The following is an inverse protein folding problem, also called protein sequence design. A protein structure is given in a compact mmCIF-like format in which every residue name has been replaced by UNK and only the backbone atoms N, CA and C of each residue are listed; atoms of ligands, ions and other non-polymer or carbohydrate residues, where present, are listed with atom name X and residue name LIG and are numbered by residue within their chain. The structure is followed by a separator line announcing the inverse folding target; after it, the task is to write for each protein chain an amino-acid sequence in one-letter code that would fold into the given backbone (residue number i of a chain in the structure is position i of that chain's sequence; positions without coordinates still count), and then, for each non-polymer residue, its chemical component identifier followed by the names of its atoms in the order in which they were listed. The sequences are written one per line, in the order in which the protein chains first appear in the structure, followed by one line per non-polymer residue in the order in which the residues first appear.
data_IF_100100477052
#
_entry.id   IF_100100477052
#
_cell.length_a   1.000
_cell.length_b   1.000
_cell.length_c   1.000
_cell.angle_alpha   90.00
_cell.angle_beta   90.00
_cell.angle_gamma   90.00
#
_symmetry.space_group_name_H-M   'P 1'
#
loop_
_entity.id
_entity.type
_entity.pdbx_description
1 polymer ?
#
# COMPACT_ATOMS: atom_id res chain seq x y z
N UNK A 1 24.34 19.04 -35.98
CA UNK A 1 22.87 19.25 -35.67
C UNK A 1 22.29 19.45 -34.29
N UNK A 2 22.95 19.87 -33.36
CA UNK A 2 22.13 19.53 -31.66
C UNK A 2 20.78 19.98 -32.01
N UNK A 3 20.03 18.92 -30.97
CA UNK A 3 18.75 18.66 -30.32
C UNK A 3 18.64 19.22 -29.04
N UNK A 4 18.29 20.74 -29.40
CA UNK A 4 17.62 21.40 -28.26
C UNK A 4 16.09 20.77 -27.42
N UNK A 5 16.72 19.96 -26.52
CA UNK A 5 15.79 19.15 -25.33
C UNK A 5 15.06 20.45 -24.58
N UNK A 6 14.10 21.04 -25.32
CA UNK A 6 13.80 21.83 -24.13
C UNK A 6 13.18 20.79 -22.79
N UNK A 7 13.48 21.38 -21.45
CA UNK A 7 13.04 20.74 -20.17
C UNK A 7 11.23 20.61 -20.56
N UNK A 8 11.04 19.06 -19.89
CA UNK A 8 9.34 18.84 -20.30
C UNK A 8 8.75 19.94 -19.01
N UNK A 9 7.93 21.10 -19.64
CA UNK A 9 7.39 21.82 -18.64
C UNK A 9 6.43 21.16 -17.41
N UNK A 10 6.65 20.77 -16.23
CA UNK A 10 6.21 20.21 -15.05
C UNK A 10 4.38 20.64 -15.49
N UNK A 11 3.75 19.79 -15.11
CA UNK A 11 2.31 19.90 -15.11
C UNK A 11 1.97 21.18 -14.11
N UNK A 12 1.44 21.84 -14.58
CA UNK A 12 0.70 22.92 -13.04
C UNK A 12 -0.01 22.17 -12.09
N UNK A 13 -1.03 20.80 -12.62
CA UNK A 13 -2.03 20.02 -11.76
C UNK A 13 -1.21 19.38 -11.41
N UNK A 14 -1.05 19.09 -9.75
CA UNK A 14 -0.78 17.64 -9.14
C UNK A 14 -1.28 16.73 -9.81
N UNK A 15 -0.55 15.08 -9.87
CA UNK A 15 -0.86 14.21 -11.03
C UNK A 15 -2.18 13.80 -10.05
N UNK A 16 -3.59 13.31 -10.43
CA UNK A 16 -4.50 12.72 -9.77
C UNK A 16 -3.75 11.16 -10.14
N UNK A 17 -3.79 9.74 -9.58
CA UNK A 17 -3.29 8.64 -9.48
C UNK A 17 -4.55 7.68 -8.77
N UNK A 18 -3.96 6.71 -9.66
CA UNK A 18 -4.99 5.45 -8.82
C UNK A 18 -3.76 4.67 -8.05
N UNK A 19 -4.98 4.14 -6.47
CA UNK A 19 -4.63 3.49 -5.74
C UNK A 19 -5.33 1.84 -5.78
N UNK A 20 -4.70 1.25 -5.91
CA UNK A 20 -4.76 -0.74 -5.69
C UNK A 20 -5.95 -0.63 -4.94
N UNK A 21 -6.28 0.01 -4.19
CA UNK A 21 -7.52 0.25 -3.08
C UNK A 21 -8.91 0.17 -4.24
N UNK A 22 -8.64 0.51 -5.73
CA UNK A 22 -9.72 1.53 -6.00
C UNK A 22 -9.60 2.55 -6.13
N UNK A 23 -9.32 3.18 -5.42
CA UNK A 23 -9.33 4.56 -4.84
C UNK A 23 -8.63 5.40 -5.41
N UNK A 24 -9.13 6.95 -5.85
CA UNK A 24 -8.11 8.01 -6.28
C UNK A 24 -7.49 8.67 -5.02
N UNK A 25 -6.49 8.86 -5.39
CA UNK A 25 -5.73 9.89 -4.49
C UNK A 25 -4.60 11.10 -4.94
N UNK A 26 -4.22 11.47 -4.52
CA UNK A 26 -3.55 12.62 -4.95
C UNK A 26 -2.16 12.99 -3.98
N UNK A 27 -0.93 13.55 -4.42
CA UNK A 27 0.15 13.57 -3.59
C UNK A 27 0.37 15.04 -3.93
N UNK A 28 0.21 16.10 -2.19
CA UNK A 28 0.38 17.26 -1.81
C UNK A 28 1.48 17.23 -1.18
N UNK A 29 2.31 18.12 -0.96
CA UNK A 29 2.87 18.35 0.66
C UNK A 29 3.93 17.46 1.26
N UNK A 30 4.14 16.18 0.35
CA UNK A 30 4.77 15.29 1.63
C UNK A 30 3.85 14.39 1.76
N UNK A 31 2.24 14.30 1.33
CA UNK A 31 1.44 13.53 2.03
C UNK A 31 0.16 13.03 0.32
N UNK A 32 -0.37 11.62 0.78
CA UNK A 32 -1.38 11.33 -0.16
C UNK A 32 -2.34 11.67 0.85
N UNK A 33 -3.40 12.17 -0.09
CA UNK A 33 -4.65 12.49 -0.10
C UNK A 33 -5.89 11.42 -0.86
N UNK A 34 -6.74 10.88 -0.05
CA UNK A 34 -7.36 9.92 -1.02
C UNK A 34 -8.99 10.83 -1.34
N UNK A 35 -9.54 10.01 -2.37
CA UNK A 35 -10.52 11.06 -2.82
C UNK A 35 -11.56 9.98 -3.27
N UNK A 36 -12.00 9.06 -2.73
CA UNK A 36 -12.97 7.95 -2.77
C UNK A 36 -12.48 7.34 -4.09
N UNK A 37 -13.66 6.68 -5.00
CA UNK A 37 -13.43 5.69 -5.65
C UNK A 37 -12.79 6.48 -7.25
N UNK A 38 -11.95 5.58 -7.89
CA UNK A 38 -11.18 5.69 -8.82
C UNK A 38 -12.38 6.18 -10.08
N UNK A 39 -11.75 7.58 -10.70
CA UNK A 39 -12.88 7.97 -11.65
C UNK A 39 -14.11 8.16 -12.04
N UNK A 40 -14.54 7.99 -10.45
CA UNK A 40 -15.88 8.85 -9.69
C UNK A 40 -16.03 10.22 -10.22
N UNK A 41 -17.33 10.38 -10.56
CA UNK A 41 -17.73 12.29 -10.37
C UNK A 41 -17.26 13.09 -9.34
N UNK A 42 -17.60 12.21 -7.90
CA UNK A 42 -17.20 12.83 -6.34
C UNK A 42 -15.70 13.00 -6.36
N UNK A 43 -14.97 11.87 -6.97
CA UNK A 43 -13.43 11.68 -6.70
C UNK A 43 -12.70 13.46 -7.77
N UNK A 44 -13.29 13.29 -8.97
CA UNK A 44 -12.77 14.38 -9.74
C UNK A 44 -13.16 15.95 -8.91
N UNK A 45 -14.59 15.49 -8.78
CA UNK A 45 -14.69 17.02 -7.74
C UNK A 45 -13.89 17.06 -6.70
N UNK A 46 -13.86 16.11 -5.77
CA UNK A 46 -12.76 16.33 -4.39
C UNK A 46 -11.13 16.73 -5.25
N UNK A 47 -10.69 15.76 -6.28
CA UNK A 47 -9.54 16.49 -6.57
C UNK A 47 -9.32 17.79 -7.33
N UNK A 48 -10.57 18.65 -7.53
CA UNK A 48 -10.62 19.99 -8.45
C UNK A 48 -10.35 21.00 -7.35
N UNK A 49 -11.42 20.61 -6.32
CA UNK A 49 -11.30 21.22 -4.70
C UNK A 49 -10.01 21.20 -4.54
N UNK A 50 -9.08 20.24 -3.86
CA UNK A 50 -7.92 19.69 -3.35
C UNK A 50 -6.86 20.70 -4.09
N UNK A 51 -6.96 20.63 -5.59
CA UNK A 51 -5.55 21.44 -6.14
C UNK A 51 -6.26 22.95 -5.81
N UNK A 52 -7.41 23.41 -5.62
CA UNK A 52 -7.99 24.74 -5.83
C UNK A 52 -7.10 25.38 -4.55
N UNK A 53 -7.63 24.46 -2.77
CA UNK A 53 -7.11 24.79 -2.19
C UNK A 53 -5.82 25.02 -1.79
N UNK A 54 -5.11 23.87 -2.48
CA UNK A 54 -3.41 23.67 -2.61
C UNK A 54 -2.69 24.75 -3.04
N UNK A 55 -3.35 25.27 -4.06
CA UNK A 55 -2.65 26.52 -5.04
C UNK A 55 -3.09 27.95 -4.34
N UNK A 56 -4.26 27.90 -3.35
CA UNK A 56 -4.43 29.07 -2.79
C UNK A 56 -3.62 29.55 -1.24
N UNK A 57 -3.34 28.23 -0.86
CA UNK A 57 -2.62 28.63 0.54
C UNK A 57 -0.44 28.20 -0.32
N UNK A 58 -0.33 28.38 -1.67
CA UNK A 58 0.53 28.74 -1.58
C UNK A 58 1.60 27.33 -1.88
N UNK A 59 1.56 26.37 -2.23
CA UNK A 59 1.18 24.86 -2.48
C UNK A 59 1.92 24.52 -0.60
N UNK A 60 0.74 24.82 -0.12
CA UNK A 60 0.83 24.07 1.12
C UNK A 60 -0.40 23.68 1.56
N UNK A 61 -0.65 22.37 2.25
CA UNK A 61 -1.63 21.68 2.88
C UNK A 61 -2.00 21.99 4.34
N UNK A 62 -2.77 22.59 4.46
CA UNK A 62 -3.25 23.10 6.02
C UNK A 62 -3.35 21.39 6.59
N UNK A 63 -2.36 21.52 8.43
CA UNK A 63 -1.57 20.56 8.77
C UNK A 63 -2.87 18.86 9.00
N UNK A 64 -3.86 19.81 9.62
CA UNK A 64 -4.62 18.87 10.37
C UNK A 64 -6.00 18.83 8.98
N UNK A 65 -5.91 18.37 7.69
CA UNK A 65 -6.43 18.13 6.90
C UNK A 65 -6.68 16.61 6.37
N UNK A 66 -8.03 16.31 6.67
CA UNK A 66 -8.40 14.62 6.63
C UNK A 66 -7.95 14.12 5.19
N UNK A 67 -7.13 13.58 5.47
CA UNK A 67 -6.57 12.75 4.14
C UNK A 67 -6.84 11.67 3.62
N UNK A 68 -8.31 11.09 4.46
CA UNK A 68 -9.07 9.87 4.22
C UNK A 68 -10.86 10.62 4.16
N UNK A 69 -11.47 11.38 3.29
CA UNK A 69 -12.70 11.75 3.60
C UNK A 69 -13.80 11.05 3.10
N UNK A 70 -13.32 9.40 2.98
CA UNK A 70 -14.49 8.26 2.80
C UNK A 70 -14.03 6.87 3.67
N UNK A 71 -14.96 7.39 5.56
CA UNK A 71 -14.61 6.45 5.92
C UNK A 71 -15.26 5.04 5.53
N UNK A 72 -16.26 4.72 4.27
CA UNK A 72 -15.94 3.38 3.45
C UNK A 72 -15.66 3.25 2.65
N UNK A 73 -14.68 3.77 2.39
CA UNK A 73 -13.49 2.89 1.89
C UNK A 73 -12.70 2.43 2.45
N UNK A 74 -12.71 1.75 3.81
CA UNK A 74 -11.22 1.48 4.25
C UNK A 74 -10.51 0.71 3.68
N UNK A 75 -9.04 1.07 4.22
CA UNK A 75 -7.51 0.48 3.77
C UNK A 75 -7.65 -0.80 4.38
N UNK A 76 -7.46 -2.23 3.03
CA UNK A 76 -8.11 -3.26 3.01
C UNK A 76 -6.77 -3.74 3.14
N UNK A 77 -6.32 -5.23 3.62
CA UNK A 77 -4.74 -5.80 3.72
C UNK A 77 -4.37 -5.94 2.99
N UNK A 78 -5.29 -5.85 1.56
CA UNK A 78 -4.25 -6.01 0.13
C UNK A 78 -3.55 -4.39 0.12
N UNK A 79 -4.04 -3.19 0.62
CA UNK A 79 -3.87 -1.73 0.78
C UNK A 79 -2.64 -2.30 1.10
N UNK A 80 -2.05 -2.55 2.31
CA UNK A 80 -1.11 -2.75 3.46
C UNK A 80 -0.05 -3.58 2.79
N UNK A 81 -0.12 -4.75 1.72
CA UNK A 81 0.92 -5.56 1.42
C UNK A 81 1.31 -4.58 0.18
N UNK A 82 0.44 -3.87 -0.76
CA UNK A 82 0.88 -3.37 -1.99
C UNK A 82 2.00 -2.62 -1.32
N UNK A 83 1.52 -1.64 -0.40
CA UNK A 83 2.61 -0.13 0.17
C UNK A 83 3.75 -1.10 0.26
N UNK A 84 3.95 -2.11 1.48
CA UNK A 84 5.03 -2.83 1.58
C UNK A 84 5.29 -3.23 0.46
N UNK A 85 4.93 -3.88 -0.36
CA UNK A 85 5.68 -4.53 -1.79
C UNK A 85 6.50 -3.60 -2.32
N UNK A 86 6.04 -2.27 -2.18
CA UNK A 86 6.51 -1.32 -2.90
C UNK A 86 7.91 -0.77 -2.08
N UNK A 87 7.61 -0.87 -1.05
CA UNK A 87 9.18 -0.33 0.22
C UNK A 87 9.87 -1.87 -0.03
N UNK A 88 9.76 -3.00 0.14
CA UNK A 88 10.36 -4.20 -0.09
C UNK A 88 11.01 -3.92 -1.60
N UNK A 89 10.25 -3.40 -2.60
CA UNK A 89 11.11 -3.57 -3.86
C UNK A 89 12.57 -2.90 -3.60
N UNK A 90 12.25 -1.48 -3.10
CA UNK A 90 13.54 -0.67 -2.72
C UNK A 90 14.44 -1.17 -2.08
N UNK A 91 13.89 -1.64 -0.77
CA UNK A 91 14.85 -2.34 0.63
C UNK A 91 15.36 -3.55 -0.45
N UNK A 92 15.05 -4.27 -1.01
CA UNK A 92 15.71 -5.91 -1.54
C UNK A 92 15.94 -5.92 -3.26
N UNK A 93 16.08 -4.21 -3.51
CA UNK A 93 16.42 -3.81 -4.83
C UNK A 93 17.78 -5.16 -5.27
N UNK A 94 18.64 -5.03 -4.05
CA UNK A 94 19.92 -5.76 -4.39
C UNK A 94 19.75 -7.72 -4.35
N UNK A 95 19.06 -7.79 -3.90
CA UNK A 95 18.37 -9.57 -3.78
C UNK A 95 17.06 -10.02 -4.26
N UNK A 96 16.87 -10.15 -5.71
CA UNK A 96 15.28 -10.56 -6.23
C UNK A 96 14.60 -11.53 -5.08
N UNK A 97 15.55 -12.62 -5.13
CA UNK A 97 15.12 -13.62 -4.11
C UNK A 97 14.41 -13.63 -3.08
N UNK A 98 15.23 -12.45 -2.24
CA UNK A 98 14.12 -11.76 -1.04
C UNK A 98 13.39 -10.75 -1.33
N UNK A 99 13.22 -10.38 -2.37
CA UNK A 99 11.86 -9.87 -3.00
C UNK A 99 10.90 -10.58 -3.44
N UNK A 100 11.02 -11.87 -4.16
CA UNK A 100 10.19 -12.67 -4.83
C UNK A 100 9.51 -13.60 -3.18
N UNK A 101 10.58 -13.69 -2.21
CA UNK A 101 9.89 -14.19 -1.55
C UNK A 101 8.80 -13.61 -0.70
N UNK A 102 9.06 -12.26 -0.32
CA UNK A 102 8.05 -11.36 0.18
C UNK A 102 6.92 -10.88 -0.17
N UNK A 103 7.12 -11.05 -1.79
CA UNK A 103 5.97 -10.81 -2.78
C UNK A 103 5.02 -12.46 -2.31
N UNK A 104 5.44 -13.30 -2.56
CA UNK A 104 4.63 -14.34 -2.53
C UNK A 104 3.94 -14.70 -0.84
N UNK A 105 4.45 -14.29 -0.11
CA UNK A 105 3.99 -13.66 0.81
C UNK A 105 2.72 -13.13 1.16
N UNK A 106 3.18 -11.64 0.47
CA UNK A 106 1.91 -10.60 0.81
C UNK A 106 0.88 -11.35 -1.17
N UNK A 107 1.17 -11.72 -1.74
CA UNK A 107 0.42 -13.15 -2.44
C UNK A 107 -0.65 -13.70 -1.86
N UNK A 108 0.06 -14.52 -0.70
CA UNK A 108 -0.73 -15.35 0.20
C UNK A 108 -1.97 -14.89 0.99
N UNK A 109 -1.31 -13.71 1.36
CA UNK A 109 -1.75 -13.02 2.31
C UNK A 109 -3.37 -12.55 1.71
N UNK A 110 -2.88 -11.90 0.55
CA UNK A 110 -3.97 -11.11 -0.67
C UNK A 110 -4.90 -11.93 -0.66
N UNK A 111 -4.35 -13.55 -1.07
CA UNK A 111 -5.85 -14.30 -1.69
C UNK A 111 -6.73 -14.46 -0.23
N UNK A 112 -6.28 -15.00 0.78
CA UNK A 112 -6.84 -14.95 2.08
C UNK A 112 -7.71 -14.35 2.44
N UNK A 113 -7.08 -12.94 2.25
CA UNK A 113 -7.37 -11.56 3.66
C UNK A 113 -7.65 -10.49 3.16
N UNK A 114 -7.37 -10.27 1.53
CA UNK A 114 -6.90 -8.85 0.33
C UNK A 114 -8.15 -7.94 0.70
N UNK A 115 -9.69 -8.60 0.83
CA UNK A 115 -10.22 -7.69 0.48
C UNK A 115 -11.22 -6.99 2.31
N UNK A 116 -10.43 -7.52 3.26
CA UNK A 116 -10.43 -7.46 4.48
C UNK A 116 -9.86 -5.70 5.33
N UNK A 117 -10.59 -5.45 5.97
CA UNK A 117 -10.21 -3.45 6.68
C UNK A 117 -8.96 -4.00 7.30
N UNK A 118 -7.75 -3.77 7.34
CA UNK A 118 -6.51 -4.11 7.81
C UNK A 118 -6.79 -3.84 9.35
N UNK A 119 -7.81 -2.75 9.83
CA UNK A 119 -8.02 -3.11 11.22
C UNK A 119 -8.66 -4.06 11.67
N UNK A 120 -9.24 -4.70 11.01
CA UNK A 120 -10.08 -6.25 11.15
C UNK A 120 -8.89 -7.27 11.20
N UNK A 121 -7.93 -6.86 10.59
CA UNK A 121 -6.75 -7.77 10.28
C UNK A 121 -6.07 -7.62 12.01
N UNK A 122 -6.54 -8.30 12.89
CA UNK A 122 -5.85 -9.02 14.44
C UNK A 122 -5.41 -10.04 14.70
N UNK A 123 -4.47 -9.86 16.03
CA UNK A 123 -3.66 -10.95 15.80
C UNK A 123 -3.79 -12.72 15.73
N UNK A 124 -5.60 -12.51 15.78
CA UNK A 124 -6.29 -13.87 15.82
C UNK A 124 -6.18 -14.34 14.23
N UNK A 125 -6.05 -13.31 13.24
CA UNK A 125 -5.87 -13.49 11.85
C UNK A 125 -4.16 -13.95 11.18
N UNK A 126 -3.67 -13.32 12.33
CA UNK A 126 -2.65 -13.66 12.32
C UNK A 126 -1.96 -15.04 12.63
N UNK A 127 -2.43 -15.85 13.74
CA UNK A 127 -2.19 -17.49 14.47
C UNK A 127 -3.12 -17.60 12.91
N UNK A 128 -4.40 -17.78 12.48
CA UNK A 128 -4.68 -18.65 11.15
C UNK A 128 -3.90 -18.28 10.00
N UNK A 129 -3.43 -17.53 9.85
CA UNK A 129 -2.77 -17.61 8.60
C UNK A 129 -1.26 -18.45 8.70
N UNK A 130 -0.78 -18.43 10.10
CA UNK A 130 0.25 -18.97 10.46
C UNK A 130 -0.31 -20.61 10.42
N UNK A 131 -1.02 -20.74 10.60
CA UNK A 131 -1.80 -22.11 10.15
C UNK A 131 -2.05 -22.53 8.94
N UNK A 132 -2.27 -21.83 8.42
CA UNK A 132 -2.18 -22.03 6.86
C UNK A 132 -1.19 -21.96 5.91
N UNK A 133 0.17 -21.30 6.51
CA UNK A 133 1.44 -21.25 6.21
C UNK A 133 1.57 -23.01 6.50
N UNK A 134 1.48 -23.70 7.59
CA UNK A 134 1.54 -24.87 8.02
C UNK A 134 1.38 -26.09 6.97
N UNK A 135 0.19 -25.87 6.91
CA UNK A 135 -0.70 -26.25 6.19
C UNK A 135 -0.40 -26.56 4.63
N UNK A 136 0.16 -25.32 4.13
CA UNK A 136 0.11 -24.90 2.66
C UNK A 136 1.71 -25.89 1.95
N UNK A 137 1.33 -26.03 0.62
CA UNK A 137 2.84 -26.43 0.23
C UNK A 137 3.58 -25.43 -0.72
N UNK A 138 4.98 -25.52 -0.77
CA UNK A 138 5.58 -24.72 -1.34
C UNK A 138 5.65 -25.22 -3.37
N UNK A 139 6.17 -24.25 -3.91
CA UNK A 139 6.21 -24.58 -5.43
C UNK A 139 6.62 -25.69 -6.02
N UNK A 140 7.32 -26.57 -4.88
CA UNK A 140 7.46 -27.78 -5.34
C UNK A 140 6.73 -29.01 -4.86
N UNK A 141 5.91 -28.98 -3.69
CA UNK A 141 4.32 -29.59 -3.81
C UNK A 141 5.24 -29.86 -1.74
N UNK A 142 5.99 -29.43 -1.49
CA UNK A 142 6.66 -29.91 -0.13
C UNK A 142 6.00 -28.80 0.70
N UNK A 143 6.07 -29.55 2.04
CA UNK A 143 5.23 -28.52 3.26
C UNK A 143 6.25 -27.24 3.44
N UNK A 144 5.89 -26.06 3.63
CA UNK A 144 6.97 -25.18 4.17
C UNK A 144 7.78 -25.53 5.62
N UNK A 145 9.28 -24.92 5.90
CA UNK A 145 10.17 -25.50 6.89
C UNK A 145 9.30 -24.73 7.91
N UNK A 146 9.59 -24.86 9.02
CA UNK A 146 9.73 -24.25 10.24
C UNK A 146 10.49 -22.73 10.33
N UNK A 147 11.69 -22.36 9.55
CA UNK A 147 12.53 -21.74 9.37
C UNK A 147 12.05 -20.68 8.42
N UNK A 148 11.17 -20.91 7.39
CA UNK A 148 10.45 -20.67 6.65
C UNK A 148 9.47 -19.44 7.18
N UNK A 149 8.15 -20.44 7.99
CA UNK A 149 7.41 -20.10 8.81
C UNK A 149 8.25 -18.81 9.63
N UNK A 150 8.72 -19.18 10.11
CA UNK A 150 9.19 -18.02 11.54
C UNK A 150 9.74 -16.72 11.04
N UNK A 151 10.58 -16.90 9.67
CA UNK A 151 11.06 -15.96 8.85
C UNK A 151 10.15 -14.66 8.40
N UNK A 152 8.67 -15.36 7.89
CA UNK A 152 7.71 -14.56 7.51
C UNK A 152 6.96 -13.78 8.39
N UNK A 153 6.72 -15.06 9.56
CA UNK A 153 5.93 -14.17 10.86
C UNK A 153 6.50 -13.33 11.97
N UNK A 154 7.93 -13.32 12.10
CA UNK A 154 8.37 -12.65 12.94
C UNK A 154 8.57 -11.20 12.80
N UNK A 155 8.92 -10.69 11.34
CA UNK A 155 8.91 -9.19 10.89
C UNK A 155 7.83 -8.26 11.39
N UNK A 156 8.95 -7.36 12.59
CA UNK A 156 8.44 -6.39 13.58
C UNK A 156 7.76 -5.27 12.48
N UNK A 157 8.28 -5.24 10.93
CA UNK A 157 8.11 -3.63 10.76
C UNK A 157 6.43 -4.35 9.47
N UNK A 158 5.84 -5.07 9.65
CA UNK A 158 4.53 -5.42 9.12
C UNK A 158 3.46 -5.40 9.65
N UNK A 159 3.54 -5.61 11.04
CA UNK A 159 2.47 -5.39 12.13
C UNK A 159 3.09 -5.07 13.30
N UNK A 160 3.12 -3.68 13.09
CA UNK A 160 3.67 -2.65 14.13
C UNK A 160 4.10 -3.23 15.85
N UNK A 161 4.74 -2.51 16.24
CA UNK A 161 4.98 -2.78 17.27
C UNK A 161 4.27 -3.18 18.57
N UNK A 162 2.81 -3.47 18.35
CA UNK A 162 1.87 -3.81 18.97
C UNK A 162 1.56 -5.88 19.27
N UNK A 163 2.21 -6.45 18.15
CA UNK A 163 2.16 -8.13 18.79
C UNK A 163 3.35 -8.46 19.06
N UNK A 164 3.46 -8.10 20.08
CA UNK A 164 4.28 -9.00 21.34
C UNK A 164 3.89 -10.46 21.39
N UNK A 165 4.81 -11.17 21.04
CA UNK A 165 4.73 -12.65 21.98
C UNK A 165 3.54 -13.15 22.37
N UNK A 166 3.18 -13.97 22.00
CA UNK A 166 2.75 -15.64 22.10
C UNK A 166 3.12 -17.11 21.33
#
# INVERSE_FOLDING_TARGET
MELNRMPRQKAKLPKYLYHVSGQARVYLDGRYFYLGTYDSPKSHARYFALCKLYQDNGCKMPEDYETHPDEDAAITVRCVTADYLRYAAQKYASSKKRYDRHKRLCDFVDEEYGDLPAADFGPRRLSLLRELLVASKNLRGRHNTRAYINDQVRWPGFWGPRVLFF
#
